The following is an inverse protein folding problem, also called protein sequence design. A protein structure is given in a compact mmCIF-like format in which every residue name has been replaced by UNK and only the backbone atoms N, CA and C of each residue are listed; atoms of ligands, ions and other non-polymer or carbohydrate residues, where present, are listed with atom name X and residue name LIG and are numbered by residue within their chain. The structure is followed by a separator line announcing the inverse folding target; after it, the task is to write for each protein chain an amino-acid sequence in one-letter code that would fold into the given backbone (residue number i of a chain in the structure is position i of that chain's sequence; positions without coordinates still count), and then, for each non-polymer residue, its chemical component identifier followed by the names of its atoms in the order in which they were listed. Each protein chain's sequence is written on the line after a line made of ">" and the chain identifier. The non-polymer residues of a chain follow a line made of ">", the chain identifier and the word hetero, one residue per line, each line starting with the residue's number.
data_IF_980874160115
#
_entry.id   IF_980874160115
#
_cell.length_a   1.000
_cell.length_b   1.000
_cell.length_c   1.000
_cell.angle_alpha   90.00
_cell.angle_beta   90.00
_cell.angle_gamma   90.00
#
_symmetry.space_group_name_H-M   'P 1'
#
loop_
_entity.id
_entity.type
_entity.pdbx_description
1 polymer ?
#
# COMPACT_ATOMS: atom_id res chain seq x y z
N UNK A 1 -10.39 -64.68 -12.57
CA UNK A 1 -8.70 -64.94 -13.02
C UNK A 1 -8.64 -63.37 -11.96
N UNK A 2 -8.24 -63.17 -10.55
CA UNK A 2 -8.22 -61.93 -9.30
C UNK A 2 -7.84 -60.29 -9.68
N UNK A 3 -8.16 -59.87 -8.91
CA UNK A 3 -8.53 -58.15 -9.51
C UNK A 3 -7.20 -58.16 -8.62
N UNK A 4 -6.29 -56.82 -8.60
CA UNK A 4 -5.78 -56.21 -7.45
C UNK A 4 -5.64 -54.77 -6.75
N UNK A 5 -6.84 -54.66 -6.39
CA UNK A 5 -6.88 -53.03 -5.73
C UNK A 5 -5.62 -52.61 -4.80
N UNK A 6 -5.02 -51.90 -5.05
CA UNK A 6 -3.64 -51.07 -4.11
C UNK A 6 -4.59 -49.89 -3.41
N UNK A 7 -4.68 -50.66 -2.03
CA UNK A 7 -4.82 -49.63 -0.98
C UNK A 7 -3.99 -49.61 0.33
N UNK A 8 -3.21 -48.43 0.44
CA UNK A 8 -2.36 -48.41 1.23
C UNK A 8 -3.17 -47.31 2.47
N UNK A 9 -2.31 -47.71 3.50
CA UNK A 9 -3.33 -47.44 4.84
C UNK A 9 -2.55 -46.04 5.09
N UNK A 10 -3.93 -45.70 5.84
CA UNK A 10 -3.53 -44.14 7.00
C UNK A 10 -2.63 -45.10 8.10
N UNK A 11 -1.52 -44.37 8.57
CA UNK A 11 -1.19 -45.17 10.13
C UNK A 11 -0.84 -43.48 10.83
N UNK A 12 -1.97 -43.36 11.77
CA UNK A 12 -1.91 -42.50 12.82
C UNK A 12 -1.74 -42.29 14.25
N UNK A 13 -1.16 -41.55 14.48
CA UNK A 13 -0.85 -41.48 16.33
C UNK A 13 -0.20 -42.11 17.17
N UNK A 14 0.34 -41.58 18.35
CA UNK A 14 0.81 -41.80 19.40
C UNK A 14 2.22 -43.21 19.24
N UNK A 15 3.39 -43.11 19.50
CA UNK A 15 4.08 -43.45 20.47
C UNK A 15 5.59 -43.17 20.08
N UNK A 16 6.50 -41.83 20.68
CA UNK A 16 7.08 -41.91 21.55
C UNK A 16 7.69 -40.49 22.34
N UNK A 17 7.01 -41.13 23.39
CA UNK A 17 6.95 -40.13 24.54
C UNK A 17 8.38 -40.49 25.64
N UNK A 18 9.33 -40.15 25.31
CA UNK A 18 9.99 -40.05 26.86
C UNK A 18 11.50 -39.43 26.59
N UNK A 19 12.06 -38.31 27.23
CA UNK A 19 13.06 -37.82 27.82
C UNK A 19 14.44 -37.54 26.87
N UNK A 20 14.64 -36.37 26.56
CA UNK A 20 15.79 -35.43 27.17
C UNK A 20 15.71 -34.14 26.49
N UNK A 21 16.00 -33.53 27.56
CA UNK A 21 16.05 -31.65 28.39
C UNK A 21 16.67 -31.11 27.39
N UNK A 22 16.04 -29.73 26.83
CA UNK A 22 16.69 -29.09 25.70
C UNK A 22 17.35 -27.93 26.62
N UNK A 23 18.98 -27.78 26.14
CA UNK A 23 20.04 -26.94 26.51
C UNK A 23 18.84 -25.26 26.61
N UNK A 24 18.64 -24.41 27.45
CA UNK A 24 18.40 -23.40 27.71
C UNK A 24 19.29 -22.32 26.75
N UNK A 25 18.66 -21.95 25.66
CA UNK A 25 19.14 -20.73 24.63
C UNK A 25 18.16 -19.43 25.13
N UNK A 26 19.48 -18.74 25.33
CA UNK A 26 18.91 -17.18 26.09
C UNK A 26 17.94 -16.27 24.78
N UNK A 27 17.23 -15.82 25.39
CA UNK A 27 16.37 -14.17 24.56
C UNK A 27 17.53 -13.42 24.66
N UNK A 28 17.97 -13.70 23.60
CA UNK A 28 19.06 -12.20 22.85
C UNK A 28 18.32 -10.97 22.88
N UNK A 29 18.13 -10.43 23.66
CA UNK A 29 17.51 -9.00 24.13
C UNK A 29 18.08 -8.33 22.79
N UNK A 30 17.47 -7.86 22.01
CA UNK A 30 17.28 -6.55 21.13
C UNK A 30 16.87 -5.40 21.76
N UNK A 31 18.06 -4.83 22.79
CA UNK A 31 17.67 -3.63 23.00
C UNK A 31 17.96 -2.56 22.24
N UNK A 32 16.81 -2.13 22.04
CA UNK A 32 16.46 -0.83 21.45
C UNK A 32 16.50 0.48 22.51
N UNK A 33 17.81 0.89 22.02
CA UNK A 33 18.41 2.08 22.96
C UNK A 33 17.60 3.38 23.48
N UNK A 34 16.87 2.99 24.45
CA UNK A 34 15.80 4.16 24.96
C UNK A 34 16.82 5.26 25.64
N UNK A 35 18.27 5.42 24.97
CA UNK A 35 18.99 6.16 26.20
C UNK A 35 19.01 8.01 25.92
N UNK A 36 18.11 8.36 24.55
CA UNK A 36 17.68 9.37 24.25
C UNK A 36 16.74 10.07 24.66
N UNK A 37 15.89 9.73 25.54
CA UNK A 37 14.61 10.50 25.94
C UNK A 37 14.62 10.64 27.35
N UNK A 38 15.64 10.83 28.53
CA UNK A 38 15.74 11.18 29.33
C UNK A 38 16.58 12.72 29.78
N UNK A 39 17.05 12.98 28.46
CA UNK A 39 17.68 14.30 28.99
C UNK A 39 17.47 15.29 28.06
N UNK A 40 15.87 15.53 28.08
CA UNK A 40 15.10 16.72 27.74
C UNK A 40 14.53 17.31 29.29
N UNK A 41 14.97 17.33 30.20
CA UNK A 41 14.60 18.30 31.14
C UNK A 41 15.71 19.32 31.81
N UNK A 42 16.83 18.97 31.82
CA UNK A 42 17.62 19.34 32.28
C UNK A 42 18.14 20.89 31.72
N UNK A 43 17.57 21.84 32.72
CA UNK A 43 17.69 23.50 32.13
C UNK A 43 17.29 23.84 30.84
N UNK A 44 16.02 24.49 31.09
CA UNK A 44 15.59 25.45 30.33
C UNK A 44 16.88 26.73 30.85
N UNK A 45 17.38 27.54 30.09
CA UNK A 45 17.95 28.53 30.69
C UNK A 45 17.11 29.67 29.92
N UNK A 46 16.40 30.91 31.15
CA UNK A 46 15.72 31.57 30.98
C UNK A 46 16.60 32.59 30.30
N UNK A 47 16.56 32.26 28.87
CA UNK A 47 17.25 33.62 28.20
C UNK A 47 16.22 34.63 27.60
N UNK A 48 16.64 35.75 28.33
CA UNK A 48 15.77 36.75 28.09
C UNK A 48 16.65 37.22 26.53
N UNK A 49 16.29 36.66 25.36
CA UNK A 49 16.72 37.39 24.31
C UNK A 49 15.86 38.66 23.58
N UNK A 50 16.81 39.83 24.16
CA UNK A 50 16.48 41.13 22.97
C UNK A 50 16.70 40.60 21.87
N UNK A 51 15.64 41.17 21.17
CA UNK A 51 15.46 41.24 19.86
C UNK A 51 17.35 41.42 18.70
N UNK A 52 17.68 40.62 18.51
CA UNK A 52 18.93 41.16 18.01
C UNK A 52 18.45 40.26 16.44
N UNK A 53 18.47 41.16 15.04
CA UNK A 53 18.18 40.02 13.97
C UNK A 53 18.93 38.47 13.54
N UNK A 54 19.21 38.02 14.19
CA UNK A 54 18.96 36.74 13.13
C UNK A 54 18.13 35.66 12.26
N UNK A 55 17.93 36.77 11.64
CA UNK A 55 17.85 35.56 10.27
C UNK A 55 18.68 34.89 9.24
N UNK A 56 18.77 33.73 10.17
CA UNK A 56 18.30 32.64 8.82
C UNK A 56 18.14 31.21 9.94
N UNK A 57 17.04 31.03 10.73
CA UNK A 57 16.34 30.06 11.22
C UNK A 57 16.16 29.03 9.84
N UNK A 58 17.25 27.90 9.86
CA UNK A 58 17.58 27.03 9.17
C UNK A 58 15.52 26.42 8.77
N UNK A 59 15.11 26.82 7.83
CA UNK A 59 13.96 25.82 7.31
C UNK A 59 13.96 24.90 7.19
N UNK A 60 13.46 23.39 8.37
CA UNK A 60 13.59 22.40 8.50
C UNK A 60 14.03 21.46 6.99
N UNK A 61 14.59 20.35 7.00
CA UNK A 61 15.00 19.98 5.51
C UNK A 61 13.59 19.26 5.08
N UNK A 62 12.92 19.05 6.42
CA UNK A 62 11.47 18.01 5.77
C UNK A 62 10.86 18.18 4.70
N UNK A 63 10.28 19.44 4.34
CA UNK A 63 9.51 19.67 2.86
C UNK A 63 10.80 20.55 1.86
N UNK A 64 11.97 20.62 2.42
CA UNK A 64 12.46 21.56 0.95
C UNK A 64 12.70 20.51 -0.56
N UNK A 65 12.42 19.30 -0.20
CA UNK A 65 11.62 18.62 -1.73
C UNK A 65 10.92 18.65 -2.56
N UNK A 66 9.61 18.89 -1.90
CA UNK A 66 8.13 18.83 -1.89
C UNK A 66 8.04 19.58 -3.23
N UNK A 67 8.38 21.02 -3.25
CA UNK A 67 8.03 21.29 -4.76
C UNK A 67 8.85 20.75 -6.08
N UNK A 68 9.86 19.58 -5.60
CA UNK A 68 10.73 19.73 -6.33
C UNK A 68 10.36 18.02 -7.21
N UNK A 69 9.25 17.47 -6.26
CA UNK A 69 8.43 16.24 -6.74
C UNK A 69 8.44 16.24 -8.20
N UNK A 70 8.45 15.21 -9.11
CA UNK A 70 7.95 15.14 -10.45
C UNK A 70 6.35 14.98 -10.00
N UNK A 71 5.74 15.48 -11.19
CA UNK A 71 4.04 14.92 -11.13
C UNK A 71 4.24 13.55 -11.75
N UNK A 72 2.72 12.95 -11.26
CA UNK A 72 2.39 11.70 -11.55
C UNK A 72 1.86 11.59 -13.01
N UNK A 73 2.70 10.68 -13.71
CA UNK A 73 1.90 10.44 -14.99
C UNK A 73 1.11 9.66 -15.26
N UNK A 74 -0.06 10.68 -16.19
CA UNK A 74 -1.24 9.30 -16.69
C UNK A 74 -0.85 8.59 -18.14
N UNK A 75 -0.98 7.18 -17.54
CA UNK A 75 -0.70 5.92 -18.17
C UNK A 75 -1.28 5.99 -19.43
N UNK A 76 -1.10 5.34 -20.51
CA UNK A 76 -1.85 5.42 -21.58
C UNK A 76 -2.96 4.17 -21.48
N UNK A 77 -3.98 4.84 -22.48
CA UNK A 77 -5.30 4.26 -21.96
C UNK A 77 -5.48 2.85 -22.43
N UNK A 78 -5.41 2.48 -23.52
CA UNK A 78 -4.82 1.18 -24.01
C UNK A 78 -4.21 0.06 -22.74
N UNK A 79 -2.47 0.30 -22.45
CA UNK A 79 -2.22 0.04 -21.42
C UNK A 79 -2.92 -0.11 -20.01
N UNK A 80 -3.50 0.61 -20.14
CA UNK A 80 -4.36 0.84 -18.35
C UNK A 80 -5.31 -0.51 -18.53
N UNK A 81 -6.16 -0.66 -19.46
CA UNK A 81 -7.02 -1.50 -19.91
C UNK A 81 -6.36 -2.91 -19.84
N UNK A 82 -5.59 -2.89 -20.84
CA UNK A 82 -4.98 -4.15 -20.41
C UNK A 82 -4.42 -4.78 -19.62
N UNK A 83 -4.06 -3.85 -18.65
CA UNK A 83 -3.28 -4.37 -17.22
C UNK A 83 -4.86 -4.81 -16.46
N UNK A 84 -5.74 -3.87 -16.85
CA UNK A 84 -7.36 -4.10 -15.67
C UNK A 84 -7.88 -5.88 -16.33
N UNK A 85 -7.78 -5.34 -17.44
CA UNK A 85 -8.47 -7.30 -18.14
C UNK A 85 -7.43 -8.42 -17.75
N UNK A 86 -5.81 -7.98 -17.52
CA UNK A 86 -4.72 -9.20 -17.00
C UNK A 86 -5.14 -9.05 -15.55
N UNK A 87 -5.47 -8.06 -14.69
CA UNK A 87 -6.23 -8.40 -13.22
C UNK A 87 -6.94 -9.25 -13.15
N UNK A 88 -8.41 -8.98 -13.84
CA UNK A 88 -9.67 -9.77 -13.97
C UNK A 88 -9.62 -10.75 -14.47
N UNK A 89 -8.73 -11.43 -15.38
CA UNK A 89 -8.08 -13.15 -15.85
C UNK A 89 -8.52 -13.80 -14.29
N UNK A 90 -7.59 -14.27 -13.63
CA UNK A 90 -7.63 -15.17 -12.51
C UNK A 90 -8.99 -14.96 -11.60
N UNK A 91 -10.16 -13.92 -11.79
CA UNK A 91 -11.09 -13.88 -11.14
C UNK A 91 -12.13 -14.18 -12.08
N UNK A 92 -12.32 -14.51 -13.38
CA UNK A 92 -13.40 -14.68 -14.07
C UNK A 92 -13.55 -15.47 -14.65
N UNK A 93 -14.65 -16.40 -15.31
CA UNK A 93 -14.55 -17.53 -16.13
C UNK A 93 -14.34 -17.22 -17.06
N UNK A 94 -14.37 -17.98 -18.25
CA UNK A 94 -13.87 -17.85 -19.56
C UNK A 94 -15.18 -17.25 -20.33
N UNK A 95 -16.53 -17.27 -19.83
CA UNK A 95 -17.36 -16.60 -20.41
C UNK A 95 -17.33 -14.94 -19.57
N UNK A 96 -16.94 -14.67 -18.56
CA UNK A 96 -17.66 -12.89 -18.13
C UNK A 96 -16.55 -12.53 -18.78
N UNK A 97 -15.33 -13.60 -19.11
CA UNK A 97 -13.92 -12.49 -19.15
C UNK A 97 -14.30 -12.29 -20.78
N UNK A 98 -14.63 -12.74 -21.58
CA UNK A 98 -15.23 -12.23 -22.68
C UNK A 98 -16.04 -11.46 -23.05
N UNK A 99 -17.09 -11.00 -22.16
CA UNK A 99 -18.11 -10.44 -22.13
C UNK A 99 -17.48 -8.68 -21.46
N UNK A 100 -16.18 -9.08 -20.89
CA UNK A 100 -15.32 -8.07 -19.97
C UNK A 100 -14.68 -7.50 -21.09
N UNK A 101 -14.15 -8.04 -21.82
CA UNK A 101 -13.50 -7.86 -22.99
C UNK A 101 -14.36 -7.23 -24.18
N UNK A 102 -15.24 -7.51 -24.59
CA UNK A 102 -16.09 -7.02 -25.52
C UNK A 102 -16.41 -5.40 -25.49
N UNK A 103 -16.67 -5.12 -23.67
CA UNK A 103 -16.91 -3.81 -22.86
C UNK A 103 -15.80 -3.25 -23.30
N UNK A 104 -14.77 -3.68 -22.92
CA UNK A 104 -13.10 -2.77 -22.71
C UNK A 104 -13.08 -2.11 -24.23
N UNK A 105 -13.36 -3.28 -25.07
CA UNK A 105 -13.19 -2.62 -26.58
C UNK A 105 -14.22 -1.70 -27.28
N UNK A 106 -15.53 -1.82 -26.32
CA UNK A 106 -16.43 -0.87 -26.79
C UNK A 106 -15.68 0.76 -26.22
N UNK A 107 -15.73 0.51 -25.00
CA UNK A 107 -15.28 1.79 -23.87
C UNK A 107 -14.05 2.57 -25.09
N UNK A 108 -13.05 1.39 -25.34
CA UNK A 108 -11.94 2.32 -25.56
C UNK A 108 -12.36 3.01 -27.33
N UNK A 109 -13.59 2.69 -28.24
CA UNK A 109 -13.65 3.07 -29.12
C UNK A 109 -14.99 3.82 -29.03
N UNK A 110 -15.63 3.86 -28.20
CA UNK A 110 -16.80 5.18 -27.85
C UNK A 110 -16.20 6.39 -26.58
N UNK A 111 -16.59 6.30 -25.64
CA UNK A 111 -15.99 7.18 -24.48
C UNK A 111 -14.73 7.37 -23.63
N UNK A 112 -14.20 6.06 -23.87
CA UNK A 112 -12.87 6.06 -23.42
C UNK A 112 -11.76 7.33 -23.74
N UNK A 113 -11.22 7.24 -25.23
CA UNK A 113 -10.55 8.55 -25.64
C UNK A 113 -10.79 10.26 -24.95
N UNK A 114 -12.02 10.46 -25.22
CA UNK A 114 -12.98 11.94 -24.82
C UNK A 114 -12.48 11.86 -23.09
N UNK A 115 -12.87 10.63 -22.27
CA UNK A 115 -12.17 10.85 -21.29
C UNK A 115 -10.82 10.91 -20.76
N UNK A 116 -10.11 9.86 -21.51
CA UNK A 116 -8.89 10.32 -21.25
C UNK A 116 -8.15 11.67 -21.40
N UNK A 117 -8.95 12.32 -22.52
CA UNK A 117 -8.12 13.60 -22.88
C UNK A 117 -9.04 14.67 -22.07
N UNK A 118 -10.02 14.29 -21.45
CA UNK A 118 -10.69 15.17 -20.13
C UNK A 118 -9.50 15.21 -19.01
N UNK A 119 -9.46 14.02 -18.53
CA UNK A 119 -8.60 13.38 -17.05
C UNK A 119 -6.96 14.07 -17.42
N UNK A 120 -6.24 14.22 -19.20
CA UNK A 120 -5.16 15.28 -19.42
C UNK A 120 -5.10 16.53 -18.83
N UNK A 121 -6.43 16.79 -19.85
CA UNK A 121 -6.69 18.30 -19.19
C UNK A 121 -6.66 18.97 -17.75
N UNK A 122 -7.34 17.94 -16.91
CA UNK A 122 -7.21 18.23 -15.90
C UNK A 122 -6.31 17.58 -15.26
N UNK A 123 -5.64 17.04 -15.27
CA UNK A 123 -3.95 17.25 -14.63
C UNK A 123 -3.71 18.31 -15.13
N UNK A 124 -3.57 19.17 -15.95
CA UNK A 124 -2.91 20.60 -16.12
C UNK A 124 -3.12 21.32 -14.98
N UNK A 125 -2.06 22.07 -14.50
CA UNK A 125 -2.14 22.82 -13.40
C UNK A 125 -2.28 22.19 -12.02
N UNK A 126 -2.09 20.84 -12.26
CA UNK A 126 -2.10 20.31 -10.42
C UNK A 126 -1.17 19.32 -9.86
N UNK A 127 -0.68 19.15 -9.11
CA UNK A 127 0.61 18.54 -8.44
C UNK A 127 0.37 16.88 -8.93
N UNK A 128 -1.41 16.34 -8.39
CA UNK A 128 -1.69 14.71 -8.55
C UNK A 128 -2.85 15.56 -8.82
N UNK A 129 -3.25 14.52 -9.83
CA UNK A 129 -4.79 14.56 -10.24
C UNK A 129 -5.61 13.51 -9.79
N UNK A 130 -5.11 12.75 -8.70
CA UNK A 130 -5.95 12.22 -7.83
C UNK A 130 -6.48 12.38 -6.85
N UNK A 131 -5.64 13.21 -6.05
CA UNK A 131 -5.80 13.76 -4.45
C UNK A 131 -7.33 13.55 -4.00
N UNK A 132 -7.88 14.58 -5.23
CA UNK A 132 -9.32 15.22 -4.80
C UNK A 132 -10.49 13.78 -4.85
N UNK A 133 -10.08 12.97 -5.92
CA UNK A 133 -11.08 11.87 -5.60
C UNK A 133 -10.98 10.48 -4.99
N UNK A 134 -9.36 10.56 -4.30
CA UNK A 134 -8.88 9.59 -3.62
C UNK A 134 -9.41 9.52 -1.96
N UNK A 135 -9.49 10.58 -2.31
CA UNK A 135 -9.80 11.22 -0.31
C UNK A 135 -10.88 10.98 0.04
N UNK A 136 -10.53 9.23 1.16
CA UNK A 136 -12.15 8.64 1.47
C UNK A 136 -12.99 9.61 2.29
N UNK A 137 -13.04 10.86 2.33
CA UNK A 137 -14.37 11.98 3.08
C UNK A 137 -15.42 11.50 1.99
N UNK A 138 -15.13 11.30 1.01
CA UNK A 138 -16.98 10.77 -0.06
C UNK A 138 -17.50 9.88 0.49
N UNK A 139 -16.59 8.66 1.46
CA UNK A 139 -17.40 7.56 1.79
C UNK A 139 -17.94 8.09 2.67
N UNK A 140 -19.17 8.46 2.93
CA UNK A 140 -20.20 8.54 3.88
C UNK A 140 -21.34 7.32 3.69
N UNK A 141 -20.37 6.69 4.68
CA UNK A 141 -21.11 5.41 5.43
C UNK A 141 -21.51 5.63 6.82
N UNK A 142 -22.91 5.91 6.39
CA UNK A 142 -23.93 6.09 7.83
C UNK A 142 -24.11 4.89 7.79
N UNK A 143 -24.42 4.29 9.21
CA UNK A 143 -24.97 2.98 9.51
C UNK A 143 -23.86 2.15 9.29
N UNK A 144 -23.27 1.61 10.46
CA UNK A 144 -22.76 0.32 10.88
C UNK A 144 -22.90 0.14 12.56
N UNK A 145 -23.49 0.19 12.82
CA UNK A 145 -24.06 -0.19 14.49
C UNK A 145 -25.15 -1.18 14.62
N UNK A 146 -25.31 -2.19 14.71
CA UNK A 146 -26.40 -3.16 14.94
C UNK A 146 -25.57 -3.46 16.40
#
# INVERSE_FOLDING_TARGET
>A
MTARRLTNTSTSLDQVVSSSSPPKSTPTEFKRSNSSAKEATKSLPVANHKSDKSAMATQGVTFASQEKLPKLPIPDLDKSCNKYLASLRPLQSAREHAETEAAVHEFLRAEGPELQEKLKKYATGRSSYIEQFCTFATAHRPNFIR
#
